data_IF_558902254109
#
_entry.id   IF_558902254109
#
_cell.length_a   1.000
_cell.length_b   1.000
_cell.length_c   1.000
_cell.angle_alpha   90.00
_cell.angle_beta   90.00
_cell.angle_gamma   90.00
#
_symmetry.space_group_name_H-M   'P 1'
#
loop_
_entity.id
_entity.type
_entity.pdbx_description
1 polymer ?
#
# COMPACT_ATOMS: atom_id res chain seq x y z
N UNK A 1 33.13 -24.66 -28.34
CA UNK A 1 32.73 -23.28 -27.52
C UNK A 1 31.73 -23.12 -28.48
N UNK A 2 30.61 -23.40 -28.44
CA UNK A 2 29.37 -22.86 -29.05
C UNK A 2 29.13 -21.24 -28.78
N UNK A 3 29.75 -20.61 -29.80
CA UNK A 3 29.08 -19.27 -29.93
C UNK A 3 27.63 -19.20 -30.15
N UNK A 4 26.77 -18.23 -29.34
CA UNK A 4 25.56 -18.45 -28.72
C UNK A 4 25.22 -17.04 -30.73
N UNK A 5 24.07 -17.46 -30.92
CA UNK A 5 24.04 -16.75 -32.25
C UNK A 5 23.14 -15.47 -31.87
N UNK A 6 23.44 -14.71 -32.63
CA UNK A 6 23.45 -13.18 -32.88
C UNK A 6 22.05 -12.82 -32.26
N UNK A 7 20.97 -13.37 -32.20
CA UNK A 7 19.65 -13.71 -31.88
C UNK A 7 19.16 -13.86 -30.60
N UNK A 8 20.15 -14.65 -29.90
CA UNK A 8 19.98 -15.00 -28.50
C UNK A 8 20.72 -14.53 -27.71
N UNK A 9 21.60 -13.33 -28.29
CA UNK A 9 22.07 -12.20 -27.73
C UNK A 9 21.50 -11.22 -27.21
N UNK A 10 20.74 -11.03 -28.34
CA UNK A 10 19.55 -9.56 -28.33
C UNK A 10 18.47 -9.87 -27.42
N UNK A 11 17.77 -11.23 -27.27
CA UNK A 11 16.82 -11.83 -26.53
C UNK A 11 17.29 -11.59 -25.27
N UNK A 12 18.36 -11.94 -24.70
CA UNK A 12 19.03 -11.78 -23.42
C UNK A 12 18.80 -10.50 -23.11
N UNK A 13 19.51 -9.37 -24.13
CA UNK A 13 19.70 -8.09 -23.57
C UNK A 13 18.19 -7.57 -23.46
N UNK A 14 17.17 -7.62 -24.23
CA UNK A 14 15.88 -7.43 -23.93
C UNK A 14 15.47 -7.52 -22.58
N UNK A 15 15.29 -9.08 -22.43
CA UNK A 15 15.13 -9.42 -21.12
C UNK A 15 15.46 -8.61 -19.94
N UNK A 16 16.36 -8.44 -20.27
CA UNK A 16 17.55 -8.05 -18.86
C UNK A 16 16.91 -6.50 -18.74
N UNK A 17 17.02 -5.95 -19.85
CA UNK A 17 16.01 -4.35 -20.05
C UNK A 17 15.21 -4.12 -19.35
N UNK A 18 14.47 -5.43 -20.24
CA UNK A 18 12.78 -5.48 -19.18
C UNK A 18 12.29 -5.32 -17.71
N UNK A 19 13.29 -6.36 -17.55
CA UNK A 19 13.46 -6.90 -15.88
C UNK A 19 14.55 -5.49 -15.16
N UNK A 20 15.55 -5.28 -15.59
CA UNK A 20 15.92 -3.99 -15.04
C UNK A 20 14.98 -2.62 -15.03
N UNK A 21 14.46 -2.23 -16.02
CA UNK A 21 13.28 -1.20 -15.58
C UNK A 21 11.74 -1.44 -14.82
N UNK A 22 11.41 -2.97 -14.85
CA UNK A 22 10.52 -3.23 -13.42
C UNK A 22 11.38 -3.23 -12.24
N UNK A 23 12.20 -3.56 -12.15
CA UNK A 23 13.11 -3.46 -11.10
C UNK A 23 13.19 -1.66 -10.24
N UNK A 24 13.01 -1.03 -11.43
CA UNK A 24 13.89 0.49 -11.18
C UNK A 24 12.51 0.80 -10.22
N UNK A 25 10.94 0.42 -10.64
CA UNK A 25 9.77 0.96 -10.71
C UNK A 25 9.44 0.14 -9.33
N UNK A 26 9.78 -0.72 -9.31
CA UNK A 26 9.57 -1.46 -7.62
C UNK A 26 10.64 -0.64 -6.70
N UNK A 27 11.72 -0.80 -6.78
CA UNK A 27 12.74 0.31 -5.90
C UNK A 27 12.18 1.89 -5.69
N UNK A 28 11.74 2.74 -6.94
CA UNK A 28 11.25 3.60 -6.48
C UNK A 28 9.89 3.82 -6.15
N UNK A 29 8.70 2.76 -6.19
CA UNK A 29 7.58 2.42 -5.54
C UNK A 29 8.35 2.29 -4.04
N UNK A 30 8.84 1.41 -3.29
CA UNK A 30 9.54 1.16 -2.00
C UNK A 30 10.24 2.72 -1.64
N UNK A 31 10.82 2.89 -1.85
CA UNK A 31 11.95 4.28 -1.77
C UNK A 31 10.71 5.82 -0.84
N UNK A 32 9.72 5.81 -2.18
CA UNK A 32 8.69 6.72 -2.11
C UNK A 32 7.86 6.30 -0.68
N UNK A 33 7.37 4.98 -1.18
CA UNK A 33 6.27 4.73 0.23
C UNK A 33 7.33 4.64 1.77
N UNK A 34 8.41 4.55 1.94
CA UNK A 34 8.87 4.31 3.03
C UNK A 34 9.26 5.76 3.29
N UNK A 35 9.86 6.41 2.68
CA UNK A 35 10.27 8.17 3.10
C UNK A 35 8.45 8.72 3.67
N UNK A 36 7.27 8.00 2.61
CA UNK A 36 6.03 9.23 3.25
C UNK A 36 5.65 7.96 4.70
N UNK A 37 6.06 6.72 4.95
CA UNK A 37 5.29 6.12 6.26
C UNK A 37 5.23 7.20 7.58
N UNK A 38 6.41 7.89 7.51
CA UNK A 38 6.42 8.86 8.90
C UNK A 38 6.33 9.78 8.60
N UNK A 39 6.15 10.26 7.50
CA UNK A 39 5.81 11.90 7.26
C UNK A 39 4.32 12.07 8.18
N UNK A 40 4.85 13.20 9.02
CA UNK A 40 3.88 13.43 10.50
C UNK A 40 2.97 14.34 10.00
N UNK A 41 2.25 14.90 8.54
CA UNK A 41 1.49 15.49 8.06
C UNK A 41 0.54 14.86 7.35
N UNK A 42 -0.65 15.28 6.49
CA UNK A 42 -1.94 14.54 5.53
C UNK A 42 -0.67 14.74 4.51
N UNK A 43 -0.67 13.76 3.37
CA UNK A 43 -0.35 13.58 2.09
C UNK A 43 -1.40 13.44 1.05
N UNK A 44 -2.58 13.35 1.68
CA UNK A 44 -3.77 13.14 1.04
C UNK A 44 -4.96 13.88 1.86
N UNK A 45 -5.85 14.25 1.60
CA UNK A 45 -6.71 15.74 2.44
C UNK A 45 -7.95 15.01 3.12
N UNK A 46 -7.94 13.41 2.72
CA UNK A 46 -9.07 12.47 3.42
C UNK A 46 -8.22 11.79 4.55
N UNK A 47 -6.67 11.82 4.69
CA UNK A 47 -5.75 11.14 5.91
C UNK A 47 -6.38 11.59 7.27
N UNK A 48 -6.29 12.75 7.30
CA UNK A 48 -6.90 13.54 8.70
C UNK A 48 -8.24 12.88 9.07
N UNK A 49 -9.21 12.83 8.49
CA UNK A 49 -11.02 12.46 8.41
C UNK A 49 -10.86 10.92 8.76
N UNK A 50 -9.68 10.04 8.01
CA UNK A 50 -9.72 9.05 8.22
C UNK A 50 -8.52 8.24 9.40
N UNK A 51 -7.92 9.34 10.24
CA UNK A 51 -7.21 9.42 11.10
C UNK A 51 -8.52 9.48 12.50
N UNK A 52 -9.31 10.35 12.44
CA UNK A 52 -10.25 10.43 13.14
C UNK A 52 -11.62 9.44 13.32
N UNK A 53 -11.61 8.68 12.27
CA UNK A 53 -12.39 7.47 11.77
C UNK A 53 -11.59 6.45 12.75
N UNK A 54 -10.47 6.00 12.48
CA UNK A 54 -9.77 5.22 13.55
C UNK A 54 -10.20 5.85 15.19
N UNK A 55 -9.47 6.47 15.33
CA UNK A 55 -9.92 6.90 16.91
C UNK A 55 -11.35 6.51 17.56
N UNK A 56 -12.80 7.34 16.77
CA UNK A 56 -13.76 6.59 17.05
C UNK A 56 -14.17 4.99 17.56
N UNK A 57 -13.08 4.40 16.39
CA UNK A 57 -13.26 2.60 16.45
C UNK A 57 -12.63 2.46 18.06
N UNK A 58 -11.38 2.97 18.33
CA UNK A 58 -10.70 2.77 19.53
C UNK A 58 -11.02 3.31 20.59
N UNK A 59 -12.04 4.26 20.58
CA UNK A 59 -13.25 5.13 21.52
C UNK A 59 -14.58 4.40 21.95
N UNK A 60 -14.72 3.08 20.82
CA UNK A 60 -15.68 2.35 20.61
C UNK A 60 -17.10 3.42 20.40
N UNK A 61 -16.83 3.80 20.14
CA UNK A 61 -17.91 5.33 19.49
C UNK A 61 -18.75 4.29 17.68
N UNK A 62 -20.01 5.14 17.75
CA UNK A 62 -20.58 4.64 16.57
C UNK A 62 -19.83 5.58 14.82
N UNK A 63 -19.67 4.71 14.04
CA UNK A 63 -18.62 4.72 12.73
C UNK A 63 -20.01 5.46 11.75
N UNK A 64 -20.99 4.99 11.97
CA UNK A 64 -21.80 5.83 11.12
C UNK A 64 -23.17 5.98 12.22
N UNK A 65 -22.88 7.15 12.50
CA UNK A 65 -23.43 8.14 13.34
C UNK A 65 -24.41 9.57 12.44
N UNK A 66 -25.64 9.92 12.56
CA UNK A 66 -25.87 11.14 11.93
C UNK A 66 -24.94 12.06 11.74
N UNK A 67 -24.75 12.80 10.64
CA UNK A 67 -23.55 13.90 10.64
C UNK A 67 -23.54 14.71 11.71
N UNK A 68 -22.59 15.11 12.79
CA UNK A 68 -22.59 16.38 13.70
C UNK A 68 -21.68 17.47 13.21
N UNK A 69 -21.60 18.39 13.49
CA UNK A 69 -20.51 19.51 13.39
C UNK A 69 -18.71 19.28 13.34
N UNK A 70 -18.88 18.00 14.35
CA UNK A 70 -17.28 17.52 14.81
C UNK A 70 -16.81 16.51 13.92
N UNK A 71 -18.39 15.75 13.26
CA UNK A 71 -17.99 13.99 12.65
C UNK A 71 -18.89 13.77 11.81
N UNK A 72 -18.20 13.95 10.57
CA UNK A 72 -19.15 13.47 9.47
C UNK A 72 -18.77 11.97 9.01
N UNK A 73 -19.63 10.72 9.14
CA UNK A 73 -18.95 9.54 8.30
C UNK A 73 -18.67 9.37 7.04
N UNK A 74 -17.67 8.74 6.94
CA UNK A 74 -17.74 8.35 5.44
C UNK A 74 -18.36 7.01 4.71
N UNK A 75 -18.64 7.45 3.55
CA UNK A 75 -19.75 6.21 2.85
C UNK A 75 -19.01 5.19 2.19
N UNK A 76 -17.81 4.66 3.01
CA UNK A 76 -16.92 3.52 2.91
C UNK A 76 -17.12 2.12 3.72
N UNK A 77 -17.04 0.90 3.51
CA UNK A 77 -16.82 -0.11 4.33
C UNK A 77 -16.07 -0.31 5.20
N UNK A 78 -16.54 -0.48 6.58
CA UNK A 78 -15.53 -0.71 7.78
C UNK A 78 -14.13 -1.15 8.13
N UNK A 79 -13.92 -2.08 7.54
CA UNK A 79 -12.39 -3.16 7.35
C UNK A 79 -11.50 -2.46 7.53
N UNK A 80 -10.88 -1.32 6.66
CA UNK A 80 -10.09 -0.32 6.67
C UNK A 80 -9.89 0.31 8.22
N UNK A 81 -10.62 0.54 8.99
CA UNK A 81 -10.74 1.58 10.02
C UNK A 81 -10.49 0.35 11.12
N UNK A 82 -10.75 -0.60 10.92
CA UNK A 82 -10.95 -1.97 12.46
C UNK A 82 -9.54 -1.98 12.47
N UNK A 83 -9.17 -2.62 10.83
CA UNK A 83 -7.73 -3.11 10.69
C UNK A 83 -7.20 -2.36 11.28
N UNK A 84 -6.86 -1.04 10.73
CA UNK A 84 -6.07 0.56 11.33
C UNK A 84 -6.30 0.95 12.21
N UNK A 85 -7.34 0.59 13.34
CA UNK A 85 -7.41 0.71 14.37
C UNK A 85 -6.58 -0.36 15.40
N UNK A 86 -6.16 -1.35 14.67
CA UNK A 86 -6.15 -2.39 15.93
C UNK A 86 -3.87 -2.37 15.23
N UNK A 87 -3.44 -1.72 14.10
CA UNK A 87 -2.62 -1.14 14.05
C UNK A 87 -2.18 0.05 15.13
N UNK A 88 -3.02 0.83 15.38
CA UNK A 88 -2.89 1.93 15.95
C UNK A 88 -2.75 1.76 17.66
N UNK A 89 -3.32 0.76 17.92
CA UNK A 89 -3.21 -0.04 19.41
C UNK A 89 -1.60 -0.22 19.64
N UNK A 90 -0.52 -0.60 18.76
CA UNK A 90 0.11 -1.12 18.70
C UNK A 90 1.55 0.53 18.64
N UNK A 91 1.31 1.36 17.50
CA UNK A 91 2.02 2.28 16.99
C UNK A 91 1.19 3.67 18.06
N UNK A 92 0.47 3.46 18.04
CA UNK A 92 -0.49 4.72 18.53
C UNK A 92 -1.46 5.65 17.36
N UNK A 93 -1.59 6.25 17.63
CA UNK A 93 -2.81 7.35 17.16
C UNK A 93 -2.37 8.24 15.95
N UNK A 94 -2.35 8.14 14.95
CA UNK A 94 -2.00 9.43 13.54
C UNK A 94 -1.75 8.43 12.48
N UNK A 95 -1.00 8.93 11.37
CA UNK A 95 -0.73 8.70 10.03
C UNK A 95 -0.34 7.24 9.98
N UNK A 96 0.87 6.91 10.80
CA UNK A 96 1.81 5.65 10.41
C UNK A 96 0.76 4.63 10.41
N UNK A 97 -0.12 4.44 11.43
CA UNK A 97 -0.92 3.07 11.87
C UNK A 97 -1.57 2.99 10.13
N UNK A 98 -2.30 3.74 9.94
CA UNK A 98 -3.21 3.80 8.51
C UNK A 98 -2.53 3.40 7.05
N UNK A 99 -1.31 4.59 7.04
CA UNK A 99 -0.09 3.81 6.16
C UNK A 99 0.74 2.59 6.02
N UNK A 100 0.91 1.80 7.16
CA UNK A 100 1.37 0.62 7.45
C UNK A 100 0.41 -0.65 6.75
N UNK A 101 -0.94 -0.20 7.13
CA UNK A 101 -1.75 -1.29 6.85
C UNK A 101 -1.96 -0.84 5.19
N UNK A 102 -2.31 0.39 4.46
CA UNK A 102 -2.06 0.63 3.07
C UNK A 102 -1.07 -0.05 2.23
N UNK A 103 0.15 0.25 2.96
CA UNK A 103 1.54 -0.42 2.67
C UNK A 103 1.39 -1.82 2.48
N UNK A 104 1.44 -2.63 3.46
CA UNK A 104 1.70 -3.96 3.90
C UNK A 104 0.51 -4.61 2.88
N UNK A 105 -0.64 -4.18 2.10
CA UNK A 105 -1.67 -4.91 1.80
C UNK A 105 -1.25 -4.58 0.16
N UNK A 106 -0.41 -3.11 -0.25
CA UNK A 106 0.01 -3.39 -1.51
C UNK A 106 0.77 -4.15 -2.00
N UNK A 107 1.54 -4.34 -1.05
CA UNK A 107 2.73 -5.73 -0.56
C UNK A 107 2.38 -6.56 -1.38
N UNK A 108 1.23 -7.45 -0.46
CA UNK A 108 0.39 -8.58 -0.50
C UNK A 108 -0.38 -8.23 -1.71
N UNK A 109 -0.74 -7.48 -2.61
CA UNK A 109 -1.35 -7.29 -3.47
C UNK A 109 0.20 -7.91 -4.81
N UNK A 110 1.07 -7.03 -4.83
CA UNK A 110 2.04 -7.48 -5.68
C UNK A 110 1.98 -8.99 -5.46
N UNK A 111 2.02 -9.50 -4.43
CA UNK A 111 2.52 -10.57 -4.33
C UNK A 111 1.40 -12.16 -4.75
N UNK A 112 0.10 -11.51 -4.35
CA UNK A 112 -0.37 -12.08 -5.60
C UNK A 112 -0.86 -12.06 -7.03
N UNK A 113 -0.49 -11.03 -7.51
CA UNK A 113 0.07 -10.42 -8.92
C UNK A 113 1.02 -11.28 -9.10
N UNK A 114 2.07 -11.35 -8.69
CA UNK A 114 3.16 -12.44 -9.30
C UNK A 114 2.67 -13.57 -8.85
N UNK A 115 2.46 -14.34 -8.13
CA UNK A 115 1.86 -15.82 -8.09
C UNK A 115 0.69 -16.31 -8.95
N UNK A 116 -0.25 -15.13 -9.33
CA UNK A 116 -1.21 -15.22 -10.44
C UNK A 116 -0.47 -15.41 -11.54
N UNK A 117 0.57 -14.53 -12.00
CA UNK A 117 1.18 -14.14 -13.07
C UNK A 117 2.14 -15.57 -13.53
N UNK A 118 2.80 -15.98 -12.58
CA UNK A 118 3.47 -17.66 -12.76
C UNK A 118 2.90 -18.44 -12.74
N UNK A 119 1.70 -18.46 -12.26
CA UNK A 119 0.74 -19.90 -12.67
C UNK A 119 0.22 -20.22 -13.73
N UNK A 120 0.27 -18.54 -14.45
CA UNK A 120 -0.20 -18.21 -15.74
C UNK A 120 0.52 -18.62 -17.11
N UNK A 121 2.19 -18.57 -16.27
CA UNK A 121 3.15 -18.45 -17.76
C UNK A 121 3.89 -19.27 -17.16
N UNK A 122 3.95 -20.27 -16.29
CA UNK A 122 5.05 -21.23 -16.30
C UNK A 122 5.76 -20.91 -15.41
#
# INVERSE_FOLDING_TARGET
>A
MYSESTPERYALAAEAIVCGAAAIFVVAYLLVALQRLAYPFDLEWMEGSMVHHVSRVLDTKPLYAPPTLDYTPFLYPPLYYYVSAAAARVTGLGFLPLRLVSFGSSLVIFWFIYRIAERETG
#
